data_IF_475434450905
#
_entry.id   IF_475434450905
#
_cell.length_a   1.000
_cell.length_b   1.000
_cell.length_c   1.000
_cell.angle_alpha   90.00
_cell.angle_beta   90.00
_cell.angle_gamma   90.00
#
_symmetry.space_group_name_H-M   'P 1'
#
loop_
_entity.id
_entity.type
_entity.pdbx_description
1 polymer ?
#
# COMPACT_ATOMS: atom_id res chain seq x y z
N UNK A 1 11.12 7.23 -14.85
CA UNK A 1 11.14 7.03 -12.94
C UNK A 1 10.02 6.43 -12.44
N UNK A 2 10.27 5.11 -11.81
CA UNK A 2 9.25 4.61 -11.12
C UNK A 2 8.60 5.48 -9.97
N UNK A 3 6.98 5.41 -10.10
CA UNK A 3 6.13 6.21 -8.66
C UNK A 3 6.38 5.11 -7.79
N UNK A 4 6.45 5.40 -6.21
CA UNK A 4 6.37 4.43 -5.26
C UNK A 4 5.51 5.16 -4.25
N UNK A 5 4.48 5.28 -3.92
CA UNK A 5 3.25 5.82 -2.63
C UNK A 5 3.08 4.47 -1.67
N UNK A 6 3.76 5.41 -0.63
CA UNK A 6 3.61 4.41 0.47
C UNK A 6 2.26 4.62 2.10
N UNK A 7 1.84 3.56 2.41
CA UNK A 7 0.89 3.57 3.47
C UNK A 7 1.17 2.90 4.65
N UNK A 8 0.83 3.04 5.80
CA UNK A 8 0.38 2.37 6.99
C UNK A 8 -1.03 1.46 6.84
N UNK A 9 -1.02 0.80 6.25
CA UNK A 9 -2.05 -0.57 6.38
C UNK A 9 -2.52 -1.02 7.47
N UNK A 10 -3.10 -0.92 8.37
CA UNK A 10 -3.85 -1.08 9.32
C UNK A 10 -2.20 -1.49 10.13
N UNK A 11 -1.40 -0.66 10.57
CA UNK A 11 -0.09 -1.31 11.12
C UNK A 11 0.65 -1.85 10.10
N UNK A 12 0.26 -2.81 9.12
CA UNK A 12 2.04 -2.97 8.44
C UNK A 12 1.99 -1.83 7.36
N UNK A 13 3.14 -1.28 7.06
CA UNK A 13 3.87 -0.83 5.66
C UNK A 13 3.87 -1.16 4.81
N UNK A 14 3.00 -0.66 3.57
CA UNK A 14 2.97 -1.18 2.14
C UNK A 14 3.50 -0.37 1.22
N UNK A 15 4.45 -0.31 0.31
CA UNK A 15 4.61 0.38 -1.12
C UNK A 15 4.16 0.16 -2.38
N UNK A 16 3.39 1.11 -3.17
CA UNK A 16 3.06 0.59 -4.69
C UNK A 16 3.86 1.33 -5.63
N UNK A 17 4.24 0.34 -5.93
CA UNK A 17 5.01 0.85 -6.89
C UNK A 17 4.99 0.78 -8.34
N UNK A 18 4.48 1.59 -9.14
CA UNK A 18 3.75 1.65 -10.71
C UNK A 18 5.34 2.15 -11.31
N UNK A 19 5.36 0.87 -12.06
CA UNK A 19 6.23 0.94 -13.34
C UNK A 19 5.52 0.35 -14.41
N UNK A 20 6.13 0.81 -15.49
CA UNK A 20 5.71 -0.05 -16.97
C UNK A 20 4.21 0.18 -16.89
N UNK A 21 3.14 0.68 -16.60
CA UNK A 21 1.80 0.95 -16.11
C UNK A 21 1.17 -0.44 -15.42
N UNK A 22 1.70 -1.19 -15.00
CA UNK A 22 1.66 -1.82 -13.71
C UNK A 22 1.95 -1.50 -12.69
N UNK A 23 1.25 -1.98 -11.80
CA UNK A 23 1.29 -1.79 -9.94
C UNK A 23 1.99 -3.26 -9.17
N UNK A 24 2.61 -2.93 -8.65
CA UNK A 24 3.00 -3.84 -7.64
C UNK A 24 3.27 -3.39 -6.16
N UNK A 25 2.77 -4.29 -5.23
CA UNK A 25 2.43 -3.85 -3.79
C UNK A 25 3.79 -4.61 -3.40
N UNK A 26 4.18 -4.17 -2.64
CA UNK A 26 5.58 -4.65 -1.60
C UNK A 26 4.83 -4.43 -0.53
N UNK A 27 5.00 -5.23 0.54
CA UNK A 27 5.42 -5.19 2.11
C UNK A 27 6.94 -4.87 2.78
N UNK A 28 6.45 -3.85 3.29
CA UNK A 28 7.83 -3.06 3.66
C UNK A 28 7.81 -3.57 5.32
N UNK A 29 9.05 -5.25 5.42
CA UNK A 29 8.87 -5.11 6.63
C UNK A 29 9.64 -4.75 7.78
N UNK A 30 9.30 -4.88 9.30
CA UNK A 30 10.52 -4.35 10.08
C UNK A 30 11.34 -4.38 9.48
N UNK A 31 12.09 -5.58 8.86
CA UNK A 31 13.50 -5.46 8.95
C UNK A 31 14.13 -5.34 7.94
N UNK A 32 13.73 -4.52 7.11
CA UNK A 32 14.19 -3.50 5.88
C UNK A 32 13.64 -4.74 4.68
N UNK A 33 13.14 -5.60 4.97
CA UNK A 33 12.76 -6.50 3.69
C UNK A 33 11.60 -6.18 2.81
N UNK A 34 11.97 -6.27 1.45
CA UNK A 34 10.78 -6.16 0.13
C UNK A 34 10.45 -7.19 -0.12
N UNK A 35 8.56 -6.89 0.46
CA UNK A 35 8.06 -9.05 -0.35
C UNK A 35 6.93 -7.97 -1.19
N UNK A 36 6.79 -9.20 -2.51
CA UNK A 36 5.82 -8.97 -2.86
C UNK A 36 4.27 -9.21 -2.45
N UNK A 37 3.51 -8.91 -2.24
CA UNK A 37 2.19 -8.61 -1.55
C UNK A 37 1.24 -9.03 -2.99
N UNK A 38 0.36 -10.13 -2.51
CA UNK A 38 -0.43 -10.67 -3.67
C UNK A 38 -1.77 -9.32 -3.53
N UNK A 39 -1.72 -8.55 -4.17
CA UNK A 39 -2.70 -7.48 -3.81
C UNK A 39 -2.86 -6.65 -5.57
N UNK A 40 -3.44 -7.60 -6.40
CA UNK A 40 -3.78 -6.75 -7.48
C UNK A 40 -4.33 -5.18 -7.51
N UNK A 41 -3.68 -4.27 -8.18
CA UNK A 41 -3.88 -3.20 -8.29
C UNK A 41 -4.66 -2.13 -9.42
N UNK A 42 -6.04 -2.37 -9.65
CA UNK A 42 -6.31 -1.69 -11.00
C UNK A 42 -5.37 -0.64 -11.82
N UNK A 43 -5.06 -0.33 -12.49
CA UNK A 43 -4.39 0.93 -13.25
C UNK A 43 -5.24 2.20 -13.21
N UNK A 44 -6.84 1.94 -13.21
CA UNK A 44 -7.56 3.03 -13.38
C UNK A 44 -7.84 3.50 -12.05
N UNK A 45 -7.36 3.23 -10.84
CA UNK A 45 -7.75 3.69 -9.52
C UNK A 45 -6.52 5.03 -9.29
N UNK A 46 -6.82 6.17 -8.93
CA UNK A 46 -5.92 7.30 -9.04
C UNK A 46 -5.06 6.94 -7.64
N UNK A 47 -4.10 7.86 -7.96
CA UNK A 47 -3.08 7.63 -6.60
C UNK A 47 -3.52 8.35 -5.34
N UNK A 48 -4.51 8.87 -4.93
CA UNK A 48 -5.53 9.82 -4.25
C UNK A 48 -6.55 8.66 -3.38
N UNK A 49 -6.85 7.92 -4.31
CA UNK A 49 -7.94 6.58 -4.03
C UNK A 49 -7.16 5.27 -3.76
N UNK A 50 -5.68 4.67 -3.37
CA UNK A 50 -5.15 4.01 -3.31
C UNK A 50 -5.57 4.00 -1.81
N UNK A 51 -6.02 4.87 -0.85
CA UNK A 51 -5.26 4.17 0.22
C UNK A 51 -6.72 3.76 0.59
N UNK A 52 -8.09 4.17 0.10
CA UNK A 52 -9.33 3.57 0.01
C UNK A 52 -9.09 2.13 -0.60
N UNK A 53 -8.29 1.88 -1.37
CA UNK A 53 -8.56 0.48 -2.83
C UNK A 53 -7.79 -0.03 -1.55
N UNK A 54 -6.22 -0.27 -1.27
CA UNK A 54 -6.06 -1.07 0.02
C UNK A 54 -6.80 -0.98 1.17
N UNK A 55 -7.97 0.06 2.03
CA UNK A 55 -8.33 -0.48 2.97
C UNK A 55 -9.52 -1.71 2.78
N UNK A 56 -10.15 -1.56 1.88
CA UNK A 56 -11.18 -3.02 1.80
C UNK A 56 -10.76 -4.33 1.87
N UNK A 57 -10.10 -4.57 0.99
CA UNK A 57 -8.86 -6.26 0.79
C UNK A 57 -8.51 -6.41 2.27
N UNK A 58 -7.95 -5.51 2.65
CA UNK A 58 -7.06 -5.47 4.18
C UNK A 58 -7.97 -5.37 5.66
N UNK A 59 -9.05 -5.02 5.47
CA UNK A 59 -9.99 -4.50 6.63
C UNK A 59 -9.79 -5.36 7.75
N UNK A 60 -9.76 -6.82 7.52
CA UNK A 60 -9.65 -7.93 8.93
C UNK A 60 -8.45 -7.73 9.48
N UNK A 61 -7.30 -6.75 9.31
CA UNK A 61 -6.27 -6.14 9.59
C UNK A 61 -6.64 -5.48 10.82
N UNK A 62 -7.33 -4.06 10.47
CA UNK A 62 -7.88 -3.30 11.29
C UNK A 62 -8.01 -3.61 13.10
N UNK A 63 -7.46 -2.58 13.67
CA UNK A 63 -7.47 -2.67 14.86
C UNK A 63 -8.41 -1.44 15.97
N UNK A 64 -8.92 -1.14 17.27
CA UNK A 64 -9.37 -0.74 17.92
C UNK A 64 -8.14 1.30 17.69
N UNK A 65 -6.81 0.45 17.34
CA UNK A 65 -5.66 1.53 16.96
C UNK A 65 -5.18 2.24 15.94
N UNK A 66 -5.89 1.30 14.80
CA UNK A 66 -5.28 1.40 13.35
C UNK A 66 -6.74 1.19 12.99
N UNK A 67 -7.33 2.27 12.20
CA UNK A 67 -9.15 1.99 11.75
C UNK A 67 -8.80 2.18 10.51
N UNK A 68 -8.09 2.37 9.97
CA UNK A 68 -7.59 3.06 8.54
C UNK A 68 -6.58 2.86 7.52
N UNK A 69 -6.48 2.36 6.54
CA UNK A 69 -5.05 2.99 5.60
C UNK A 69 -4.65 4.37 5.41
N UNK A 70 -3.74 4.82 5.76
CA UNK A 70 -3.02 6.07 5.50
C UNK A 70 -1.79 6.41 4.84
N UNK A 71 -1.87 7.17 3.94
CA UNK A 71 -0.72 7.45 3.35
C UNK A 71 0.36 8.20 4.15
N UNK A 72 1.68 7.30 4.28
CA UNK A 72 2.92 7.88 4.22
C UNK A 72 3.72 8.92 3.52
N UNK A 73 4.23 9.78 4.10
CA UNK A 73 5.47 10.60 3.28
C UNK A 73 6.75 10.05 3.04
N UNK A 74 6.72 10.00 1.47
CA UNK A 74 8.39 9.61 1.15
C UNK A 74 9.45 10.47 2.35
N UNK A 75 10.49 9.83 3.05
CA UNK A 75 11.37 10.39 3.31
C UNK A 75 12.24 10.91 2.14
#
# INVERSE_FOLDING_TARGET
MPREYRFDAFGRVLAVVRSNGRRTVLDLGADGKRRAADLPIPAAIAADELAQYLGDPLHENATPKRTDVVPLPRD
#
